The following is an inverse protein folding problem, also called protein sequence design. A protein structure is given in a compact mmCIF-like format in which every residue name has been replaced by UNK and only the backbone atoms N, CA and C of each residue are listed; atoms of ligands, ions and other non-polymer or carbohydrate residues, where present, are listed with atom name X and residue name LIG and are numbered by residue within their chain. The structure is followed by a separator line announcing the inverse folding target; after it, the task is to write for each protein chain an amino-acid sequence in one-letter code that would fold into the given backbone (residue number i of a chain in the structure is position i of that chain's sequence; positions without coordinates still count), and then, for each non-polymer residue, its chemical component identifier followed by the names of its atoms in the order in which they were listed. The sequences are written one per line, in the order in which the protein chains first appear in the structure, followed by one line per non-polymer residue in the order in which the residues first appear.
data_IF_068676594776
#
_entry.id   IF_068676594776
#
_cell.length_a   1.000
_cell.length_b   1.000
_cell.length_c   1.000
_cell.angle_alpha   90.00
_cell.angle_beta   90.00
_cell.angle_gamma   90.00
#
_symmetry.space_group_name_H-M   'P 1'
#
loop_
_entity.id
_entity.type
_entity.pdbx_description
1 polymer ?
#
# COMPACT_ATOMS: atom_id res chain seq x y z
N UNK A 1 -9.88 -3.87 -4.79
CA UNK A 1 -9.93 -3.28 -3.20
C UNK A 1 -9.86 -4.05 -2.44
N UNK A 2 -9.10 -4.20 -1.39
CA UNK A 2 -9.64 -4.73 0.21
C UNK A 2 -9.08 -3.95 0.92
N UNK A 3 -10.25 -3.54 1.98
CA UNK A 3 -9.89 -2.37 3.32
C UNK A 3 -9.56 -3.28 4.53
N UNK A 4 -8.47 -2.59 5.60
CA UNK A 4 -8.16 -3.37 6.57
C UNK A 4 -8.60 -2.12 7.97
N UNK A 5 -9.70 -1.96 8.59
CA UNK A 5 -9.48 -1.27 9.84
C UNK A 5 -8.57 -1.34 10.70
N UNK A 6 -7.78 -0.45 10.99
CA UNK A 6 -6.33 -0.59 12.07
C UNK A 6 -7.60 -0.37 13.29
N UNK A 7 -7.86 1.06 13.33
CA UNK A 7 -8.84 1.53 14.78
C UNK A 7 -9.98 2.27 13.78
N UNK A 8 -10.68 2.86 14.49
CA UNK A 8 -11.55 4.14 14.34
C UNK A 8 -11.55 4.83 13.83
N UNK A 9 -10.18 5.77 13.64
CA UNK A 9 -9.92 6.76 12.71
C UNK A 9 -8.68 6.28 11.76
N UNK A 10 -8.06 5.40 11.62
CA UNK A 10 -7.26 4.54 10.72
C UNK A 10 -8.18 3.01 10.13
N UNK A 11 -7.92 3.54 8.57
CA UNK A 11 -7.91 2.56 7.60
C UNK A 11 -7.14 2.49 6.44
N UNK A 12 -6.52 0.98 6.49
CA UNK A 12 -5.26 0.94 4.88
C UNK A 12 -6.26 0.47 4.16
N UNK A 13 -6.30 0.78 2.69
CA UNK A 13 -6.62 0.71 1.54
C UNK A 13 -6.19 -0.23 0.39
N UNK A 14 -6.23 -1.19 0.24
CA UNK A 14 -5.11 -1.91 -0.60
C UNK A 14 -5.98 -1.98 -2.25
N UNK A 15 -5.18 -1.25 -2.90
CA UNK A 15 -5.23 -1.31 -4.51
C UNK A 15 -3.97 -1.80 -5.64
N UNK A 16 -4.91 -2.96 -6.02
CA UNK A 16 -4.09 -3.56 -7.17
C UNK A 16 -3.63 -2.82 -8.39
N UNK A 17 -2.58 -2.84 -9.39
CA UNK A 17 -2.07 -2.00 -10.15
C UNK A 17 -3.55 -1.80 -11.61
N UNK A 18 -4.12 -2.21 -11.32
CA UNK A 18 -5.63 -1.66 -12.01
C UNK A 18 -5.62 -0.30 -12.11
N UNK A 19 -5.65 -0.05 -10.35
CA UNK A 19 -6.17 1.36 -9.92
C UNK A 19 -4.85 2.58 -10.21
N UNK A 20 -3.65 2.02 -11.00
CA UNK A 20 -2.56 3.07 -11.07
C UNK A 20 -2.36 3.52 -12.52
N UNK A 21 -2.95 2.47 -13.48
CA UNK A 21 -2.56 2.72 -14.21
C UNK A 21 -2.76 3.74 -15.52
N UNK A 22 -3.71 4.62 -14.90
CA UNK A 22 -3.68 6.10 -15.36
C UNK A 22 -3.89 7.13 -14.49
N UNK A 23 -3.09 7.33 -13.22
CA UNK A 23 -3.33 8.33 -12.40
C UNK A 23 -1.73 8.94 -12.94
N UNK A 24 -2.55 10.34 -13.15
CA UNK A 24 -1.08 11.21 -13.26
C UNK A 24 -0.92 12.33 -12.12
N UNK A 25 -0.31 11.91 -11.58
CA UNK A 25 0.14 12.58 -10.12
C UNK A 25 0.11 14.39 -10.16
N UNK A 26 0.82 14.60 -11.43
CA UNK A 26 1.24 16.29 -11.64
C UNK A 26 -0.17 16.83 -12.03
N UNK A 27 -1.03 16.45 -12.01
CA UNK A 27 -2.60 16.75 -12.59
C UNK A 27 -3.29 17.04 -11.44
N UNK A 28 -3.69 18.26 -10.60
CA UNK A 28 -4.63 18.00 -8.98
C UNK A 28 -6.13 17.32 -9.12
N UNK A 29 -6.38 18.16 -10.60
CA UNK A 29 -8.12 17.49 -10.75
C UNK A 29 -8.20 16.17 -11.23
N UNK A 30 -6.82 15.24 -11.57
CA UNK A 30 -7.46 14.09 -12.20
C UNK A 30 -6.59 13.43 -10.77
N UNK A 31 -5.71 13.58 -9.80
CA UNK A 31 -5.89 12.94 -8.63
C UNK A 31 -7.07 13.01 -7.42
N UNK A 32 -8.11 14.21 -7.57
CA UNK A 32 -9.31 14.86 -6.68
C UNK A 32 -10.13 13.68 -7.11
N UNK A 33 -10.44 13.89 -8.12
CA UNK A 33 -11.09 12.52 -8.95
C UNK A 33 -10.88 11.31 -8.90
N UNK A 34 -9.88 10.95 -9.11
CA UNK A 34 -9.20 9.65 -8.52
C UNK A 34 -9.49 9.29 -7.32
N UNK A 35 -9.04 10.11 -6.25
CA UNK A 35 -9.47 9.92 -4.86
C UNK A 35 -11.07 9.51 -3.99
N UNK A 36 -11.51 10.72 -4.69
CA UNK A 36 -13.37 10.76 -4.64
C UNK A 36 -13.53 9.39 -5.23
N UNK A 37 -13.63 8.89 -6.57
CA UNK A 37 -14.15 7.65 -6.45
C UNK A 37 -13.54 6.38 -5.96
N UNK A 38 -12.39 6.72 -5.04
CA UNK A 38 -12.33 5.74 -4.07
C UNK A 38 -13.11 5.69 -2.50
N UNK A 39 -12.96 6.94 -2.02
CA UNK A 39 -13.62 7.26 -1.35
C UNK A 39 -15.33 7.46 -1.45
N UNK A 40 -16.26 7.61 -2.56
CA UNK A 40 -17.45 7.02 -2.41
C UNK A 40 -17.54 5.36 -2.79
N UNK A 41 -16.53 4.79 -3.49
CA UNK A 41 -15.88 3.15 -3.39
C UNK A 41 -16.55 2.46 -1.82
N UNK A 42 -15.57 3.51 -0.64
CA UNK A 42 -15.50 3.15 0.44
C UNK A 42 -16.79 3.27 1.00
N UNK A 43 -17.63 4.49 1.07
CA UNK A 43 -18.90 4.98 1.36
C UNK A 43 -19.77 3.54 1.33
N UNK A 44 -19.67 3.02 -0.19
CA UNK A 44 -20.95 2.28 -0.89
C UNK A 44 -20.79 0.80 -0.27
N UNK A 45 -19.66 0.49 -0.80
CA UNK A 45 -19.35 -1.24 -0.04
C UNK A 45 -18.63 -1.26 1.10
N UNK A 46 -18.41 -0.59 2.27
CA UNK A 46 -17.51 -0.62 3.24
C UNK A 46 -18.06 -0.14 4.61
N UNK A 47 -19.17 0.28 4.49
CA UNK A 47 -20.07 1.26 5.91
C UNK A 47 -18.90 2.21 5.88
N UNK A 48 -18.16 2.74 5.84
CA UNK A 48 -17.53 3.74 5.92
C UNK A 48 -17.92 5.20 6.20
N UNK A 49 -18.41 5.98 7.27
CA UNK A 49 -18.31 7.24 7.20
C UNK A 49 -17.75 8.52 7.18
N UNK A 50 -17.31 8.82 5.80
CA UNK A 50 -16.26 9.47 5.36
C UNK A 50 -16.58 11.04 5.52
N UNK A 51 -16.80 11.62 6.85
CA UNK A 51 -16.84 12.69 7.04
C UNK A 51 -15.89 13.51 7.59
N UNK A 52 -15.49 14.75 7.56
CA UNK A 52 -14.03 16.33 8.02
C UNK A 52 -13.08 15.59 7.82
N UNK A 53 -11.46 15.70 7.99
CA UNK A 53 -10.64 15.88 7.63
C UNK A 53 -9.81 14.83 7.75
N UNK A 54 -9.09 14.43 6.39
CA UNK A 54 -8.47 13.59 6.66
C UNK A 54 -6.85 13.45 6.12
N UNK A 55 -5.94 12.72 6.65
CA UNK A 55 -4.49 12.74 5.78
C UNK A 55 -4.39 11.17 5.22
N UNK A 56 -3.54 11.53 4.19
CA UNK A 56 -3.87 10.47 3.03
C UNK A 56 -2.66 10.22 3.13
N UNK A 57 -1.85 9.17 3.41
CA UNK A 57 -0.56 8.49 2.95
C UNK A 57 -0.77 7.74 1.71
N UNK A 58 -0.15 7.48 0.79
CA UNK A 58 -0.18 7.28 -0.34
C UNK A 58 1.31 6.40 -0.88
N UNK A 59 1.13 5.43 -0.90
CA UNK A 59 2.60 4.38 -1.53
C UNK A 59 2.01 4.19 -2.54
N UNK A 60 3.32 3.67 -3.66
CA UNK A 60 2.99 3.15 -4.86
C UNK A 60 4.26 2.37 -5.23
N UNK A 61 3.77 1.29 -6.00
CA UNK A 61 4.92 0.33 -6.32
C UNK A 61 4.39 -0.29 -7.57
N UNK A 62 5.15 -0.50 -8.53
CA UNK A 62 5.39 -0.21 -9.88
C UNK A 62 4.54 -2.19 -10.82
N UNK A 63 4.66 -2.93 -9.36
CA UNK A 63 3.97 -4.32 -9.43
C UNK A 63 2.66 -4.86 -8.58
N UNK A 64 2.24 -4.11 -7.72
CA UNK A 64 1.39 -4.13 -6.91
C UNK A 64 0.67 -3.04 -7.16
N UNK A 65 0.81 -1.67 -7.18
CA UNK A 65 -0.38 -0.70 -6.92
C UNK A 65 0.02 -0.02 -6.15
N UNK A 66 -1.20 0.47 -5.50
CA UNK A 66 -1.08 1.14 -4.22
C UNK A 66 -1.50 0.72 -3.18
N UNK A 67 -0.72 1.34 -2.09
CA UNK A 67 -1.45 1.18 -0.95
C UNK A 67 -1.93 2.40 0.37
N UNK A 68 -2.88 2.59 0.91
CA UNK A 68 -3.65 4.03 1.14
C UNK A 68 -3.41 4.21 2.64
N UNK A 69 -2.61 4.56 3.33
CA UNK A 69 -3.25 4.99 5.00
C UNK A 69 -3.81 6.47 4.89
N UNK A 70 -5.34 6.35 5.33
CA UNK A 70 -6.16 7.28 5.67
C UNK A 70 -6.46 7.43 7.04
N UNK A 71 -5.79 8.76 7.82
CA UNK A 71 -5.94 9.07 8.73
C UNK A 71 -7.25 9.68 9.11
N UNK A 72 -7.92 9.89 9.97
CA UNK A 72 -8.80 10.96 10.57
C UNK A 72 -8.15 11.57 11.41
N UNK A 73 -7.90 13.07 11.24
CA UNK A 73 -7.38 14.37 11.88
C UNK A 73 -8.54 14.43 12.96
N UNK A 74 -9.72 15.06 13.29
CA UNK A 74 -9.71 14.98 14.17
C UNK A 74 -11.48 15.47 13.48
N UNK A 75 -12.78 15.10 14.24
CA UNK A 75 -14.36 15.72 14.43
C UNK A 75 -14.20 17.38 14.44
N UNK A 76 -13.03 18.34 13.13
CA UNK A 76 -13.47 19.88 12.93
C UNK A 76 -15.00 20.05 12.51
N UNK A 77 -15.98 20.73 13.09
CA UNK A 77 -17.05 20.99 13.04
C UNK A 77 -17.27 21.28 11.26
N UNK A 78 -16.85 20.61 10.35
CA UNK A 78 -16.98 20.30 8.97
C UNK A 78 -18.57 20.65 8.68
N UNK A 79 -19.06 22.34 7.84
CA UNK A 79 -20.06 21.95 7.53
C UNK A 79 -20.71 20.23 6.75
N UNK A 80 -22.30 19.39 7.57
CA UNK A 80 -22.66 18.29 6.67
C UNK A 80 -22.10 18.19 5.35
N UNK A 81 -21.72 17.02 4.70
CA UNK A 81 -21.14 16.51 3.48
C UNK A 81 -19.87 17.33 3.22
N UNK A 82 -19.03 17.48 3.73
CA UNK A 82 -17.36 18.17 2.71
C UNK A 82 -16.75 16.81 3.84
N UNK A 83 -15.35 16.53 2.76
CA UNK A 83 -14.28 15.83 3.08
C UNK A 83 -13.35 16.58 2.35
N UNK A 84 -12.18 16.85 3.53
CA UNK A 84 -11.06 17.56 3.43
C UNK A 84 -9.85 16.58 3.46
N UNK A 85 -9.28 16.98 2.51
CA UNK A 85 -8.09 15.79 1.63
C UNK A 85 -6.88 16.04 2.07
N UNK A 86 -5.93 16.30 2.78
CA UNK A 86 -4.32 16.21 3.13
C UNK A 86 -3.29 14.96 2.38
N UNK A 87 -3.40 15.14 1.15
CA UNK A 87 -2.62 13.97 0.44
C UNK A 87 -0.89 13.96 0.23
N UNK A 88 -0.79 13.06 1.01
CA UNK A 88 0.79 12.96 0.80
C UNK A 88 1.87 11.52 0.08
N UNK A 89 2.83 11.94 -0.95
CA UNK A 89 3.22 10.86 -1.86
C UNK A 89 4.29 9.95 -0.87
N UNK A 90 4.19 9.01 -0.91
CA UNK A 90 5.42 8.55 -0.12
C UNK A 90 6.04 7.36 -1.11
N UNK A 91 7.41 7.56 -1.50
CA UNK A 91 8.26 7.22 -2.07
C UNK A 91 8.60 5.66 -1.33
N UNK A 92 8.49 4.86 -0.14
CA UNK A 92 8.61 3.50 0.39
C UNK A 92 8.59 2.51 -0.73
N UNK A 93 9.66 1.37 -0.34
CA UNK A 93 9.71 0.24 -1.31
C UNK A 93 8.64 -0.48 -1.04
N UNK A 94 8.11 -1.61 -1.13
CA UNK A 94 7.03 -2.68 -0.82
C UNK A 94 8.20 -3.83 -0.66
N UNK A 95 7.90 -4.30 0.44
CA UNK A 95 8.92 -5.93 0.86
C UNK A 95 7.83 -6.37 1.35
N UNK A 96 7.44 -8.03 0.91
CA UNK A 96 6.72 -9.19 1.11
C UNK A 96 7.60 -9.88 2.26
N UNK A 97 6.79 -9.92 3.23
CA UNK A 97 7.35 -11.10 4.67
C UNK A 97 7.25 -12.15 3.88
N UNK A 98 7.83 -12.91 4.00
CA UNK A 98 7.82 -14.11 3.60
C UNK A 98 8.09 -15.45 4.42
N UNK A 99 7.71 -16.79 4.91
CA UNK A 99 8.12 -18.19 5.29
C UNK A 99 9.61 -18.17 4.51
N UNK A 100 10.51 -18.87 5.20
CA UNK A 100 11.61 -19.30 4.55
C UNK A 100 10.67 -20.72 3.56
N UNK A 101 10.28 -21.53 4.26
CA UNK A 101 9.43 -22.96 3.78
C UNK A 101 8.87 -22.35 2.28
N UNK A 102 8.26 -21.56 1.70
CA UNK A 102 7.86 -20.89 0.99
C UNK A 102 8.79 -20.19 -0.28
N UNK A 103 10.50 -20.14 -0.25
CA UNK A 103 11.18 -19.73 -0.96
C UNK A 103 11.42 -21.02 -1.66
N UNK A 104 11.75 -20.49 -3.37
CA UNK A 104 11.90 -21.62 -4.50
C UNK A 104 12.59 -20.12 -5.42
N UNK A 105 13.65 -20.96 -6.03
CA UNK A 105 14.60 -20.34 -6.85
C UNK A 105 13.92 -19.55 -7.97
N UNK A 106 12.48 -19.60 -8.37
CA UNK A 106 11.53 -18.95 -9.19
C UNK A 106 11.60 -17.66 -8.70
N UNK A 107 10.74 -17.52 -7.55
CA UNK A 107 10.74 -15.98 -6.59
C UNK A 107 11.90 -15.35 -6.20
N UNK A 108 13.03 -16.19 -6.26
CA UNK A 108 14.48 -15.38 -6.20
C UNK A 108 14.83 -14.58 -7.23
N UNK A 109 14.30 -15.28 -8.16
CA UNK A 109 15.01 -14.68 -9.75
C UNK A 109 14.74 -13.39 -9.80
N UNK A 110 13.50 -13.40 -9.53
CA UNK A 110 12.92 -11.88 -9.65
C UNK A 110 12.63 -10.30 -8.50
N UNK A 111 13.86 -11.05 -7.33
CA UNK A 111 13.23 -10.16 -6.13
C UNK A 111 14.64 -10.16 -5.08
N UNK A 112 14.73 -9.15 -4.40
CA UNK A 112 15.98 -9.43 -3.30
C UNK A 112 15.28 -10.10 -2.20
N UNK A 113 16.24 -10.89 -1.27
CA UNK A 113 16.03 -11.47 -0.34
C UNK A 113 16.75 -10.88 0.59
N UNK A 114 15.72 -10.35 1.85
CA UNK A 114 16.52 -9.40 3.18
C UNK A 114 16.17 -10.45 4.41
N UNK A 115 17.07 -10.90 5.31
CA UNK A 115 16.66 -10.88 6.56
C UNK A 115 17.34 -10.23 7.56
N UNK A 116 15.83 -10.13 8.47
CA UNK A 116 16.08 -9.01 9.58
C UNK A 116 15.06 -9.51 10.80
N UNK A 117 16.48 -9.15 11.63
CA UNK A 117 15.15 -10.03 13.11
C UNK A 117 14.42 -11.65 12.99
N UNK A 118 15.42 -12.46 12.09
CA UNK A 118 15.30 -13.65 12.05
C UNK A 118 13.88 -13.91 10.92
N UNK A 119 13.26 -12.99 10.10
CA UNK A 119 12.61 -12.95 9.55
C UNK A 119 12.83 -13.07 7.76
N UNK A 120 12.51 -13.26 6.75
CA UNK A 120 12.55 -13.17 5.62
C UNK A 120 11.44 -12.24 4.77
N UNK A 121 12.42 -11.49 3.76
CA UNK A 121 11.49 -10.46 3.28
C UNK A 121 12.21 -10.46 1.86
N UNK A 122 10.64 -10.53 0.73
CA UNK A 122 10.76 -10.14 -0.40
C UNK A 122 11.38 -8.58 -0.93
N UNK A 123 11.54 -7.87 -1.84
CA UNK A 123 11.72 -7.04 -2.67
C UNK A 123 11.92 -7.51 -4.30
N UNK A 124 10.65 -7.05 -4.65
CA UNK A 124 10.71 -7.49 -6.27
C UNK A 124 11.48 -6.59 -6.52
N UNK A 125 12.37 -6.93 -7.49
CA UNK A 125 13.59 -5.95 -8.26
C UNK A 125 12.96 -5.35 -9.49
N UNK A 126 11.82 -6.38 -10.47
CA UNK A 126 11.41 -6.35 -12.00
C UNK A 126 9.99 -6.40 -11.91
N UNK A 127 9.68 -6.23 -12.95
CA UNK A 127 8.30 -5.88 -13.72
C UNK A 127 8.08 -7.44 -13.67
N UNK A 128 7.01 -8.10 -12.75
CA UNK A 128 6.64 -9.53 -12.54
C UNK A 128 5.29 -9.60 -13.47
N UNK A 129 4.79 -10.99 -13.40
CA UNK A 129 3.43 -11.23 -13.77
C UNK A 129 2.29 -11.26 -12.94
N UNK A 130 1.00 -11.52 -12.98
CA UNK A 130 0.04 -11.11 -11.93
C UNK A 130 0.00 -12.21 -11.45
N UNK A 131 0.38 -13.81 -11.85
CA UNK A 131 0.02 -14.95 -11.27
C UNK A 131 0.94 -14.66 -10.31
N UNK A 132 2.49 -14.80 -10.49
CA UNK A 132 3.65 -14.51 -9.46
C UNK A 132 3.35 -13.62 -8.62
N UNK A 133 2.96 -12.59 -8.72
CA UNK A 133 2.58 -11.47 -8.07
C UNK A 133 1.27 -11.80 -7.17
N UNK A 134 0.39 -13.04 -7.80
CA UNK A 134 -0.57 -13.19 -6.87
C UNK A 134 -0.30 -14.31 -5.83
N UNK A 135 0.69 -15.01 -6.48
CA UNK A 135 1.33 -16.04 -4.93
C UNK A 135 2.11 -15.48 -4.22
N UNK A 136 3.33 -14.31 -4.47
CA UNK A 136 3.58 -13.92 -3.33
C UNK A 136 2.60 -12.86 -2.25
N UNK A 137 1.97 -12.41 -3.10
CA UNK A 137 0.22 -11.72 -1.73
C UNK A 137 -0.36 -12.50 -1.13
N UNK A 138 -0.70 -13.94 -1.71
CA UNK A 138 -0.62 -15.07 -1.06
C UNK A 138 -0.18 -15.77 0.46
N UNK A 139 0.78 -15.59 0.10
CA UNK A 139 2.26 -16.30 1.02
C UNK A 139 2.96 -15.35 1.94
N UNK A 140 2.45 -14.09 1.57
CA UNK A 140 3.11 -13.43 2.14
C UNK A 140 2.42 -12.17 2.99
N UNK A 141 3.04 -11.22 4.22
CA UNK A 141 2.60 -9.77 4.83
C UNK A 141 3.17 -8.91 3.62
N UNK A 142 2.70 -8.23 3.11
CA UNK A 142 3.31 -6.54 2.55
C UNK A 142 3.28 -5.53 3.72
N UNK A 143 4.28 -5.16 3.84
CA UNK A 143 5.15 -4.35 4.41
C UNK A 143 5.49 -3.45 3.77
N UNK A 144 5.13 -2.25 4.42
CA UNK A 144 5.36 -1.05 3.40
C UNK A 144 5.73 0.29 4.72
N UNK A 145 5.78 1.65 4.44
CA UNK A 145 6.14 2.79 5.33
C UNK A 145 7.44 2.60 5.79
N UNK A 146 7.81 3.41 7.02
CA UNK A 146 9.47 3.46 7.44
C UNK A 146 10.30 2.11 7.59
N UNK A 147 9.56 1.48 7.67
CA UNK A 147 9.48 0.14 8.44
C UNK A 147 10.23 -0.96 7.29
N UNK A 148 9.69 -0.83 5.94
CA UNK A 148 10.13 -1.56 4.82
C UNK A 148 11.49 -0.82 4.59
N UNK A 149 11.62 0.80 4.90
CA UNK A 149 12.50 1.19 4.57
C UNK A 149 14.23 0.73 5.51
N UNK A 150 13.50 0.53 6.96
CA UNK A 150 14.59 0.10 8.20
C UNK A 150 14.76 -1.51 7.88
N UNK A 151 14.26 -1.93 7.49
CA UNK A 151 14.52 -3.78 6.82
C UNK A 151 15.69 -3.58 5.85
N UNK A 152 15.22 -2.68 4.95
CA UNK A 152 16.44 -2.78 3.80
C UNK A 152 17.76 -1.82 4.10
N UNK A 153 17.89 -0.96 5.36
CA UNK A 153 18.79 -0.05 5.67
C UNK A 153 19.67 -1.00 6.70
N UNK A 154 18.81 -2.12 7.64
CA UNK A 154 19.65 -2.62 8.59
C UNK A 154 18.98 -3.95 8.79
N UNK A 155 18.61 -4.92 7.60
CA UNK A 155 19.07 -6.29 6.87
C UNK A 155 20.07 -6.49 6.28
N UNK A 156 20.30 -7.72 7.01
CA UNK A 156 21.19 -8.41 5.58
C UNK A 156 20.85 -9.00 4.66
N UNK A 157 21.15 -8.38 2.97
CA UNK A 157 20.76 -9.19 1.72
C UNK A 157 21.51 -10.48 1.89
N UNK A 158 20.55 -11.34 1.97
CA UNK A 158 20.75 -12.95 1.70
C UNK A 158 21.32 -13.29 0.24
N UNK A 159 22.02 -13.63 -0.12
CA UNK A 159 22.54 -14.53 -1.39
C UNK A 159 22.16 -16.03 -1.36
N UNK A 160 21.61 -16.69 -2.01
CA UNK A 160 20.71 -18.13 -2.02
C UNK A 160 21.46 -19.13 -3.44
#
# INVERSE_FOLDING_TARGET
MKVKAINEDEIIVFLNKKYFYDLDLENDEKVEEYFRDIFKSLVNNYDIALKGSYTIYFYSDKNYGIILKIIREDEIYYYDNQIDMNINFVNNPFLYKINYSYLDKYLLKYSKLYMYKNEFYLQIKEKIDEIILGKIIEISDIIFEDESLKIITKGREVIL
#
